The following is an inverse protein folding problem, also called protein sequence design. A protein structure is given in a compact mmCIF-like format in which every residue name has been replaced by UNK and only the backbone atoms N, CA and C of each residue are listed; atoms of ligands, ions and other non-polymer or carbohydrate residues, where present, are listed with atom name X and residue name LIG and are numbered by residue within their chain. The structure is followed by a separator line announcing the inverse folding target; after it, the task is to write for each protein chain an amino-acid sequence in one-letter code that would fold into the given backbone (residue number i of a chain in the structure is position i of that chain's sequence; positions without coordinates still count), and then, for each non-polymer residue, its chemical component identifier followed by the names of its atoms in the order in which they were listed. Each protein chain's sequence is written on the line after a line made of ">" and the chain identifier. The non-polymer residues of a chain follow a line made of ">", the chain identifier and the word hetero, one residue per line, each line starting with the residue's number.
data_IF_761215015055
#
_entry.id   IF_761215015055
#
_cell.length_a   1.000
_cell.length_b   1.000
_cell.length_c   1.000
_cell.angle_alpha   90.00
_cell.angle_beta   90.00
_cell.angle_gamma   90.00
#
_symmetry.space_group_name_H-M   'P 1'
#
loop_
_entity.id
_entity.type
_entity.pdbx_description
1 polymer ?
#
# COMPACT_ATOMS: atom_id res chain seq x y z
N UNK A 1 -15.24 5.06 -23.42
CA UNK A 1 -14.00 6.18 -23.50
C UNK A 1 -12.96 5.50 -22.58
N UNK A 2 -12.20 4.38 -22.28
CA UNK A 2 -11.28 3.54 -21.81
C UNK A 2 -9.44 3.78 -21.76
N UNK A 3 -9.30 4.79 -23.41
CA UNK A 3 -7.60 4.82 -23.74
C UNK A 3 -7.04 5.85 -22.70
N UNK A 4 -8.01 7.09 -22.17
CA UNK A 4 -7.40 7.92 -21.03
C UNK A 4 -6.18 6.86 -19.87
N UNK A 5 -7.16 5.69 -19.49
CA UNK A 5 -6.54 4.42 -17.97
C UNK A 5 -5.11 4.47 -18.73
N UNK A 6 -4.84 3.89 -19.61
CA UNK A 6 -3.91 3.62 -20.69
C UNK A 6 -2.86 4.76 -20.49
N UNK A 7 -2.94 5.92 -20.77
CA UNK A 7 -1.86 7.12 -20.54
C UNK A 7 -1.85 6.90 -19.46
N UNK A 8 -2.57 7.31 -18.44
CA UNK A 8 -2.41 7.43 -17.21
C UNK A 8 -1.59 6.46 -16.32
N UNK A 9 -1.39 5.38 -16.39
CA UNK A 9 -0.78 3.82 -15.74
C UNK A 9 0.90 4.78 -16.21
N UNK A 10 1.04 4.69 -17.26
CA UNK A 10 2.29 5.03 -17.24
C UNK A 10 3.41 6.72 -16.61
N UNK A 11 1.89 7.27 -17.00
CA UNK A 11 2.59 8.79 -15.61
C UNK A 11 2.85 8.50 -14.90
N UNK A 12 1.36 7.47 -13.94
CA UNK A 12 1.87 7.71 -12.45
C UNK A 12 2.98 6.82 -11.99
N UNK A 13 3.49 5.91 -12.83
CA UNK A 13 4.86 5.12 -13.17
C UNK A 13 6.02 6.06 -13.31
N UNK A 14 5.77 6.78 -13.79
CA UNK A 14 7.01 7.76 -13.72
C UNK A 14 7.35 8.69 -12.84
N UNK A 15 6.17 8.75 -12.24
CA UNK A 15 6.26 10.28 -10.82
C UNK A 15 6.68 8.67 -9.67
N UNK A 16 6.33 7.89 -9.45
CA UNK A 16 6.65 6.82 -8.76
C UNK A 16 8.05 6.37 -8.72
N UNK A 17 8.89 5.97 -9.70
CA UNK A 17 10.16 6.28 -10.28
C UNK A 17 11.26 7.77 -9.30
N UNK A 18 10.55 8.46 -10.24
CA UNK A 18 11.59 9.67 -9.32
C UNK A 18 11.69 10.00 -8.27
N UNK A 19 10.19 9.62 -7.27
CA UNK A 19 9.94 9.47 -5.94
C UNK A 19 10.95 8.28 -5.46
N UNK A 20 10.97 7.36 -5.82
CA UNK A 20 11.68 6.05 -5.38
C UNK A 20 13.37 6.81 -5.47
N UNK A 21 13.82 7.38 -6.38
CA UNK A 21 15.17 7.69 -6.71
C UNK A 21 15.12 8.93 -6.04
N UNK A 22 14.25 9.44 -5.50
CA UNK A 22 14.72 10.93 -4.36
C UNK A 22 14.86 10.31 -3.02
N UNK A 23 14.05 9.45 -2.77
CA UNK A 23 14.00 9.07 -1.33
C UNK A 23 15.10 8.30 -1.20
N UNK A 24 15.80 6.92 -2.29
CA UNK A 24 17.48 6.58 -2.47
C UNK A 24 18.14 7.08 -1.92
N UNK A 25 18.65 8.58 -2.47
CA UNK A 25 19.42 9.46 -2.59
C UNK A 25 19.11 10.36 -1.17
N UNK A 26 18.10 10.15 -0.56
CA UNK A 26 17.85 10.98 0.85
C UNK A 26 18.43 9.99 1.82
N UNK A 27 18.13 8.55 1.86
CA UNK A 27 18.21 7.27 2.48
C UNK A 27 19.81 7.13 2.42
N UNK A 28 20.64 7.47 1.80
CA UNK A 28 21.97 7.01 1.32
C UNK A 28 22.73 8.36 2.62
N UNK A 29 22.01 9.62 3.06
CA UNK A 29 22.72 10.50 3.56
C UNK A 29 22.28 9.97 5.18
N UNK A 30 21.38 9.59 5.49
CA UNK A 30 20.79 9.73 6.97
C UNK A 30 20.26 7.78 7.29
N UNK A 31 21.44 7.00 7.74
CA UNK A 31 20.87 5.72 7.59
C UNK A 31 20.47 5.11 9.01
N UNK A 32 20.06 6.08 9.85
CA UNK A 32 19.62 5.49 11.17
C UNK A 32 18.40 6.32 11.10
N UNK A 33 17.71 6.71 10.38
CA UNK A 33 16.58 7.00 10.50
C UNK A 33 15.46 5.74 10.44
N UNK A 34 14.23 5.33 11.34
CA UNK A 34 13.57 4.19 11.47
C UNK A 34 12.00 4.22 11.08
N UNK A 35 11.75 5.74 10.55
CA UNK A 35 10.53 6.59 10.10
C UNK A 35 10.59 7.69 8.90
N UNK A 36 9.45 7.99 8.50
CA UNK A 36 9.02 8.70 7.70
C UNK A 36 9.41 10.12 8.14
N UNK A 37 8.56 9.92 9.27
CA UNK A 37 8.85 11.29 10.26
C UNK A 37 10.44 11.56 10.41
N UNK A 38 11.00 10.99 10.82
CA UNK A 38 12.75 10.95 11.39
C UNK A 38 13.35 11.18 10.42
N UNK A 39 13.17 10.65 9.27
CA UNK A 39 13.44 11.04 7.67
C UNK A 39 13.40 12.43 7.14
N UNK A 40 12.25 12.95 7.18
CA UNK A 40 11.55 14.39 7.54
C UNK A 40 12.36 15.31 7.81
N UNK A 41 12.75 14.98 9.58
CA UNK A 41 12.76 15.80 10.59
C UNK A 41 14.36 15.84 10.41
N UNK A 42 15.34 14.92 9.68
CA UNK A 42 16.54 15.11 8.99
C UNK A 42 16.53 16.29 8.13
N UNK A 43 15.48 16.65 6.93
CA UNK A 43 16.01 17.02 6.02
C UNK A 43 15.48 18.39 5.91
N UNK A 44 14.21 17.70 7.03
CA UNK A 44 13.11 19.57 6.93
C UNK A 44 13.06 19.87 8.09
N UNK A 45 13.62 19.82 8.73
CA UNK A 45 13.36 19.88 9.91
C UNK A 45 12.25 19.86 10.79
N UNK A 46 12.04 20.40 11.89
CA UNK A 46 10.13 19.83 12.62
C UNK A 46 8.90 20.50 12.00
N UNK A 47 8.97 21.46 11.05
CA UNK A 47 7.84 21.37 10.63
C UNK A 47 7.36 20.29 9.26
N UNK A 48 8.30 20.24 8.70
CA UNK A 48 8.22 18.62 7.82
C UNK A 48 8.04 17.64 8.50
N UNK A 49 8.40 17.44 9.37
CA UNK A 49 8.14 15.88 10.14
C UNK A 49 6.50 15.73 10.42
N UNK A 50 6.40 16.92 10.87
CA UNK A 50 4.66 16.59 11.76
C UNK A 50 3.45 16.60 10.10
N UNK A 51 4.02 17.43 9.55
CA UNK A 51 3.32 17.62 7.67
C UNK A 51 3.37 16.29 7.18
N UNK A 52 4.63 15.55 7.15
CA UNK A 52 4.83 14.04 6.77
C UNK A 52 4.17 13.04 7.46
N UNK A 53 4.27 13.03 8.76
CA UNK A 53 3.52 12.25 9.94
C UNK A 53 2.31 12.28 9.70
N UNK A 54 2.14 13.53 9.25
CA UNK A 54 0.21 13.72 9.21
C UNK A 54 -0.34 12.97 7.83
N UNK A 55 0.21 13.49 6.53
CA UNK A 55 -0.07 12.94 5.49
C UNK A 55 0.24 11.61 5.44
N UNK A 56 0.82 10.95 6.20
CA UNK A 56 1.24 9.36 5.80
C UNK A 56 0.44 8.55 6.60
N UNK A 57 -0.16 9.29 8.07
CA UNK A 57 -1.11 8.48 8.81
C UNK A 57 -2.63 8.58 7.84
N UNK A 58 -2.98 9.79 7.43
CA UNK A 58 -4.27 10.00 6.67
C UNK A 58 -4.15 8.80 5.34
N UNK A 59 -2.77 8.69 5.00
CA UNK A 59 -2.50 7.90 3.33
C UNK A 59 -3.25 6.46 4.14
N UNK A 60 -2.53 6.06 4.82
CA UNK A 60 -2.47 4.98 5.80
C UNK A 60 -3.97 4.24 6.25
N UNK A 61 -4.33 5.34 6.83
CA UNK A 61 -5.95 5.35 7.07
C UNK A 61 -7.40 5.31 5.71
N UNK A 62 -6.45 6.09 4.99
CA UNK A 62 -7.33 6.13 3.21
C UNK A 62 -7.80 4.94 2.56
N UNK A 63 -5.97 3.82 2.46
CA UNK A 63 -5.40 2.62 2.12
C UNK A 63 -6.69 1.56 2.84
N UNK A 64 -6.52 1.62 3.99
CA UNK A 64 -7.07 0.68 5.15
C UNK A 64 -8.35 0.42 4.57
N UNK A 65 -9.39 1.84 4.60
CA UNK A 65 -11.01 1.65 4.89
C UNK A 65 -11.10 1.60 3.14
N UNK A 66 -10.20 1.50 2.50
CA UNK A 66 -10.41 1.16 1.34
C UNK A 66 -10.53 -0.61 0.61
N UNK A 67 -9.40 -0.82 1.51
CA UNK A 67 -9.08 -2.56 1.38
C UNK A 67 -10.35 -2.85 2.41
N UNK A 68 -10.71 -2.46 4.05
CA UNK A 68 -11.91 -3.19 3.92
C UNK A 68 -13.15 -3.11 4.19
N UNK A 69 -13.18 -2.01 3.07
CA UNK A 69 -14.82 -2.35 2.57
C UNK A 69 -14.70 -3.11 1.00
N UNK A 70 -13.72 -3.19 0.45
CA UNK A 70 -13.08 -4.08 -0.57
C UNK A 70 -13.42 -5.15 0.23
N UNK A 71 -12.49 -5.90 1.00
CA UNK A 71 -12.52 -7.24 1.33
C UNK A 71 -13.83 -7.81 2.25
N UNK A 72 -14.75 -6.78 3.08
CA UNK A 72 -15.97 -7.23 3.23
C UNK A 72 -16.93 -7.42 2.79
N UNK A 73 -17.06 -6.57 1.17
CA UNK A 73 -17.79 -6.98 0.03
C UNK A 73 -17.67 -7.83 -0.71
N UNK A 74 -16.20 -8.25 -0.88
CA UNK A 74 -16.09 -9.37 -1.20
C UNK A 74 -16.23 -10.95 -0.81
N UNK A 75 -15.90 -10.81 1.15
CA UNK A 75 -16.09 -12.13 1.61
C UNK A 75 -17.50 -12.38 1.56
N UNK A 76 -18.47 -11.32 2.18
CA UNK A 76 -19.72 -11.52 2.09
C UNK A 76 -20.24 -12.29 0.37
N UNK A 77 -19.60 -11.71 -0.29
CA UNK A 77 -20.62 -12.60 -1.83
C UNK A 77 -19.60 -13.78 -1.90
N UNK A 78 -18.65 -14.12 -1.28
CA UNK A 78 -18.03 -15.36 -1.14
C UNK A 78 -18.59 -16.55 -0.55
N UNK A 79 -18.84 -16.27 1.10
CA UNK A 79 -19.12 -16.99 1.89
C UNK A 79 -20.83 -16.87 2.38
N UNK A 80 -21.66 -15.35 2.16
CA UNK A 80 -22.73 -15.56 2.45
C UNK A 80 -22.55 -15.04 3.97
N UNK A 81 -21.52 -15.05 4.68
CA UNK A 81 -22.21 -14.54 6.01
C UNK A 81 -22.69 -13.25 6.50
N UNK A 82 -23.15 -13.31 7.82
CA UNK A 82 -23.80 -11.23 7.98
C UNK A 82 -22.89 -10.92 7.64
N UNK A 83 -22.61 -9.19 7.30
CA UNK A 83 -21.53 -8.00 7.22
C UNK A 83 -21.30 -7.58 7.82
N UNK A 84 -21.63 -7.85 9.37
CA UNK A 84 -20.93 -7.62 10.64
C UNK A 84 -19.84 -8.36 10.65
N UNK A 85 -20.32 -9.16 10.62
CA UNK A 85 -18.74 -10.79 10.78
C UNK A 85 -17.98 -10.63 9.72
N UNK A 86 -17.81 -9.85 8.63
CA UNK A 86 -17.16 -9.71 7.81
C UNK A 86 -16.15 -8.76 7.86
N UNK A 87 -16.70 -7.65 7.67
CA UNK A 87 -16.35 -6.59 8.07
C UNK A 87 -15.02 -6.53 9.43
N UNK A 88 -15.86 -7.56 10.29
CA UNK A 88 -15.10 -7.36 11.54
C UNK A 88 -13.59 -7.88 11.78
N UNK A 89 -13.92 -9.37 10.66
CA UNK A 89 -12.73 -10.22 10.46
C UNK A 89 -11.72 -9.35 9.52
N UNK A 90 -12.07 -8.62 8.28
CA UNK A 90 -11.14 -8.07 7.96
C UNK A 90 -11.00 -6.46 8.58
N UNK A 91 -10.87 -6.01 9.22
CA UNK A 91 -10.65 -4.75 10.32
C UNK A 91 -9.71 -5.94 11.17
N UNK A 92 -9.50 -6.99 11.62
CA UNK A 92 -8.91 -7.45 12.56
C UNK A 92 -7.42 -8.02 11.45
N UNK A 93 -7.67 -8.54 10.27
CA UNK A 93 -6.66 -9.05 9.17
C UNK A 93 -5.91 -7.67 9.17
N UNK A 94 -6.24 -6.81 8.65
CA UNK A 94 -6.06 -4.95 8.24
C UNK A 94 -5.64 -4.24 9.23
N UNK A 95 -6.01 -4.27 10.23
CA UNK A 95 -5.35 -3.36 11.47
C UNK A 95 -4.16 -3.83 12.03
N UNK A 96 -3.28 -5.10 12.12
CA UNK A 96 -2.17 -5.23 12.58
C UNK A 96 -1.04 -4.49 12.03
N UNK A 97 -0.90 -4.46 10.25
CA UNK A 97 0.13 -3.47 9.73
C UNK A 97 0.08 -2.08 10.10
N UNK A 98 -0.87 -1.57 10.61
CA UNK A 98 -1.12 -0.25 11.41
C UNK A 98 -0.60 0.08 12.62
N UNK A 99 -0.17 -0.86 13.28
CA UNK A 99 -0.29 -1.03 14.74
C UNK A 99 1.60 -1.21 14.67
N UNK A 100 2.29 -1.25 13.35
CA UNK A 100 3.70 -1.65 13.55
C UNK A 100 4.63 -0.21 12.65
N UNK A 101 4.94 0.49 13.86
CA UNK A 101 5.71 1.43 13.75
C UNK A 101 6.78 1.28 12.57
N UNK A 102 7.71 0.22 12.83
CA UNK A 102 8.80 -0.42 11.97
C UNK A 102 8.73 -0.45 10.69
N UNK A 103 9.24 0.62 9.23
CA UNK A 103 9.06 0.28 8.24
C UNK A 103 9.35 -0.85 7.75
N UNK A 104 10.49 -1.80 8.48
CA UNK A 104 11.01 -3.39 7.86
C UNK A 104 9.96 -3.89 8.08
N UNK A 105 8.50 -3.80 9.18
CA UNK A 105 7.57 -4.50 8.64
C UNK A 105 6.54 -4.52 7.87
N UNK A 106 6.31 -3.18 7.64
CA UNK A 106 5.54 -3.14 6.41
C UNK A 106 6.24 -2.88 5.27
N UNK A 107 7.33 -3.00 5.22
CA UNK A 107 8.19 -3.32 3.61
C UNK A 107 8.00 -4.64 3.60
N UNK A 108 8.17 -5.33 4.53
CA UNK A 108 8.02 -7.20 4.90
C UNK A 108 6.51 -7.46 4.22
N UNK A 109 5.72 -6.92 4.88
CA UNK A 109 3.98 -7.22 4.27
C UNK A 109 3.83 -6.59 3.09
N UNK A 110 4.54 -5.50 2.42
CA UNK A 110 4.55 -4.70 1.35
C UNK A 110 5.25 -6.15 0.25
N UNK A 111 6.24 -6.70 0.07
CA UNK A 111 7.02 -7.87 -0.30
C UNK A 111 6.27 -9.36 -0.52
N UNK A 112 4.94 -9.19 0.52
CA UNK A 112 4.21 -10.29 0.46
C UNK A 112 2.85 -9.69 -0.29
N UNK A 113 2.68 -8.89 -0.50
CA UNK A 113 1.35 -8.63 -1.32
C UNK A 113 1.67 -8.29 -2.87
N UNK A 114 3.19 -8.56 -2.80
CA UNK A 114 3.62 -8.19 -4.50
C UNK A 114 3.94 -9.61 -4.62
N UNK A 115 4.16 -10.62 -3.99
CA UNK A 115 4.29 -12.08 -4.35
C UNK A 115 3.33 -12.53 -4.69
N UNK A 116 2.60 -12.15 -3.60
CA UNK A 116 0.81 -12.90 -3.74
C UNK A 116 0.03 -11.75 -5.00
N UNK A 117 0.53 -10.83 -5.79
CA UNK A 117 -0.17 -10.45 -6.64
C UNK A 117 0.67 -10.61 -8.07
N UNK A 118 1.67 -11.30 -8.05
CA UNK A 118 2.46 -12.02 -9.20
C UNK A 118 2.17 -13.58 -9.29
N UNK A 119 1.54 -13.70 -8.39
CA UNK A 119 1.04 -15.08 -8.48
C UNK A 119 -0.61 -15.57 -8.56
N UNK A 120 -1.19 -14.20 -8.69
CA UNK A 120 -2.89 -14.10 -9.42
C UNK A 120 -2.40 -13.78 -10.60
N UNK A 121 -2.05 -12.84 -10.84
CA UNK A 121 -1.65 -12.49 -12.29
C UNK A 121 -1.51 -13.65 -13.09
N UNK A 122 0.04 -14.23 -12.83
CA UNK A 122 -0.02 -15.84 -13.19
C UNK A 122 -1.29 -16.59 -13.44
N UNK A 123 -1.64 -16.78 -12.40
CA UNK A 123 -2.61 -17.88 -12.68
C UNK A 123 -3.78 -16.90 -13.75
N UNK A 124 -4.32 -15.69 -14.26
CA UNK A 124 -5.08 -15.47 -14.51
C UNK A 124 -4.53 -15.44 -15.74
N UNK A 125 -2.77 -14.68 -15.84
CA UNK A 125 -2.81 -15.13 -17.45
C UNK A 125 -2.42 -16.60 -17.46
N UNK A 126 -2.55 -17.54 -16.97
CA UNK A 126 -2.64 -18.78 -17.53
C UNK A 126 -4.09 -19.29 -18.10
N UNK A 127 -4.40 -18.92 -17.04
CA UNK A 127 -6.23 -19.18 -17.43
C UNK A 127 -6.87 -18.42 -18.99
N UNK A 128 -6.14 -17.15 -18.63
CA UNK A 128 -6.75 -16.36 -19.96
C UNK A 128 -6.30 -17.20 -21.53
N UNK A 129 -5.31 -17.63 -21.42
CA UNK A 129 -4.34 -18.22 -22.79
C UNK A 129 -4.96 -19.78 -22.91
N UNK A 130 -5.57 -20.42 -21.92
CA UNK A 130 -6.18 -21.46 -21.89
C UNK A 130 -7.35 -21.76 -22.35
N UNK A 131 -8.17 -20.36 -22.70
CA UNK A 131 -9.80 -20.22 -22.78
C UNK A 131 -10.13 -19.44 -23.72
N UNK A 132 -8.83 -19.41 -24.63
CA UNK A 132 -8.63 -18.48 -25.93
C UNK A 132 -8.28 -19.39 -27.20
#
# INVERSE_FOLDING_TARGET
>A
SGWLGLLLVPFMGTICLYTAHLLGHILDGAPMARSYADIAFHVFGRTGNLVISFIFSLELLLVLTGYLILGGDNMQKMIGLPHTMCYFCMACLVLPPCLMNDFKQLAIVSILGILTNMVVLGIVLGLGLTTL
#
